data_IF_607118424696
#
_entry.id   IF_607118424696
#
_cell.length_a   1.000
_cell.length_b   1.000
_cell.length_c   1.000
_cell.angle_alpha   90.00
_cell.angle_beta   90.00
_cell.angle_gamma   90.00
#
_symmetry.space_group_name_H-M   'P 1'
#
loop_
_entity.id
_entity.type
_entity.pdbx_description
1 polymer ?
#
# COMPACT_ATOMS: atom_id res chain seq x y z
N UNK A 1 25.67 34.83 -35.72
CA UNK A 1 26.62 34.15 -34.87
C UNK A 1 25.34 33.95 -33.58
N UNK A 2 24.43 32.89 -33.65
CA UNK A 2 23.31 32.84 -32.68
C UNK A 2 22.87 32.05 -31.67
N UNK A 3 23.20 32.90 -30.51
CA UNK A 3 23.51 32.18 -29.22
C UNK A 3 21.56 31.19 -29.17
N UNK A 4 22.15 29.73 -29.12
CA UNK A 4 21.57 29.08 -28.47
C UNK A 4 20.92 29.11 -27.11
N UNK A 5 19.50 29.56 -26.87
CA UNK A 5 19.24 29.73 -25.47
C UNK A 5 18.79 28.39 -24.82
N UNK A 6 19.82 27.31 -24.03
CA UNK A 6 19.44 26.28 -23.64
C UNK A 6 17.94 26.19 -22.69
N UNK A 7 16.64 26.03 -23.17
CA UNK A 7 15.52 25.90 -22.51
C UNK A 7 15.66 24.87 -21.46
N UNK A 8 15.87 25.74 -20.19
CA UNK A 8 15.75 25.21 -19.14
C UNK A 8 14.76 24.93 -18.53
N UNK A 9 14.06 23.25 -18.82
CA UNK A 9 13.21 22.90 -18.32
C UNK A 9 12.62 23.24 -16.80
N UNK A 10 11.52 24.31 -16.86
CA UNK A 10 11.05 24.44 -15.33
C UNK A 10 10.46 23.35 -14.81
N UNK A 11 11.29 23.23 -13.99
CA UNK A 11 10.16 22.13 -12.46
C UNK A 11 8.89 22.69 -12.50
N UNK A 12 7.55 21.92 -12.87
CA UNK A 12 6.90 22.67 -12.50
C UNK A 12 6.75 22.75 -10.79
N UNK A 13 6.14 24.14 -10.22
CA UNK A 13 6.27 24.51 -8.83
C UNK A 13 5.34 23.57 -8.46
N UNK A 14 5.36 23.54 -7.41
CA UNK A 14 4.72 22.17 -6.30
C UNK A 14 3.08 22.72 -6.06
N UNK A 15 2.35 22.18 -6.30
CA UNK A 15 0.78 22.44 -6.12
C UNK A 15 0.38 22.45 -4.37
N UNK A 16 0.16 23.91 -4.61
CA UNK A 16 0.00 24.60 -2.65
C UNK A 16 -1.47 23.83 -2.31
N UNK A 17 -2.00 23.50 -1.00
CA UNK A 17 -3.30 23.66 -0.50
C UNK A 17 -3.83 25.14 -0.94
N UNK A 18 -3.57 26.35 -1.54
CA UNK A 18 -3.76 26.93 -1.57
C UNK A 18 -5.00 27.40 -2.90
N UNK A 19 -3.85 26.83 -3.98
CA UNK A 19 -3.94 26.60 -5.21
C UNK A 19 -4.99 25.16 -5.65
N UNK A 20 -5.36 24.55 -4.27
CA UNK A 20 -6.71 23.92 -4.48
C UNK A 20 -7.77 24.64 -3.75
N UNK A 21 -8.02 25.73 -3.52
CA UNK A 21 -8.65 26.46 -2.97
C UNK A 21 -8.74 25.78 -1.20
N UNK A 22 -8.05 25.16 -1.00
CA UNK A 22 -8.10 24.92 0.60
C UNK A 22 -8.02 25.63 1.38
N UNK A 23 -8.16 25.95 2.44
CA UNK A 23 -7.87 27.08 3.59
C UNK A 23 -6.28 26.84 4.52
N UNK A 24 -5.98 27.66 4.89
CA UNK A 24 -4.49 27.59 5.54
C UNK A 24 -4.11 26.75 6.30
N UNK A 25 -5.36 26.40 7.32
CA UNK A 25 -5.18 25.13 8.42
C UNK A 25 -6.44 24.12 8.18
N UNK A 26 -5.51 22.50 8.34
CA UNK A 26 -6.42 21.59 7.60
C UNK A 26 -7.67 21.72 8.77
N UNK A 27 -8.90 21.07 8.02
CA UNK A 27 -10.00 20.83 8.25
C UNK A 27 -9.91 19.98 9.43
N UNK A 28 -10.40 20.27 10.85
CA UNK A 28 -10.68 19.73 12.02
C UNK A 28 -12.24 19.02 12.41
N UNK A 29 -12.46 18.16 12.84
CA UNK A 29 -13.55 17.55 13.10
C UNK A 29 -13.35 17.49 14.47
N UNK A 30 -14.23 17.83 15.60
CA UNK A 30 -14.55 17.48 16.70
C UNK A 30 -14.97 16.30 16.72
N UNK A 31 -15.16 15.86 18.45
CA UNK A 31 -15.76 14.37 18.31
C UNK A 31 -16.89 13.89 17.93
N UNK A 32 -17.92 15.20 18.32
CA UNK A 32 -19.37 14.97 17.93
C UNK A 32 -19.65 15.64 16.69
N UNK A 33 -18.80 15.66 15.82
CA UNK A 33 -18.89 16.19 14.53
C UNK A 33 -19.64 15.14 13.85
N UNK A 34 -20.75 15.02 12.50
CA UNK A 34 -21.16 14.11 11.91
C UNK A 34 -19.95 13.28 11.04
N UNK A 35 -20.41 11.70 10.87
CA UNK A 35 -19.30 10.94 10.09
C UNK A 35 -18.98 11.69 8.51
N UNK A 36 -19.68 12.46 7.97
CA UNK A 36 -19.30 13.10 6.78
C UNK A 36 -17.78 14.50 7.12
N UNK A 37 -17.77 15.35 8.13
CA UNK A 37 -17.36 15.83 8.64
C UNK A 37 -15.87 15.61 9.07
N UNK A 38 -15.70 14.14 9.69
CA UNK A 38 -14.63 13.32 9.54
C UNK A 38 -13.66 12.84 8.53
N UNK A 39 -15.02 12.78 7.36
CA UNK A 39 -14.15 11.75 5.88
C UNK A 39 -13.54 12.94 5.44
N UNK A 40 -14.06 14.01 5.16
CA UNK A 40 -13.85 15.45 5.04
C UNK A 40 -12.35 16.14 5.34
N UNK A 41 -12.24 16.06 7.15
CA UNK A 41 -11.11 16.60 7.59
C UNK A 41 -10.30 15.34 7.39
N UNK A 42 -10.34 14.36 7.06
CA UNK A 42 -9.53 13.21 6.77
C UNK A 42 -8.77 13.03 5.08
N UNK A 43 -9.76 13.50 4.72
CA UNK A 43 -9.44 14.22 2.87
C UNK A 43 -8.11 14.95 2.88
N UNK A 44 -8.98 16.04 3.43
CA UNK A 44 -7.81 17.46 3.49
C UNK A 44 -6.54 17.11 3.80
N UNK A 45 -6.59 16.44 5.49
CA UNK A 45 -5.00 15.64 6.22
C UNK A 45 -4.23 14.97 5.29
N UNK A 46 -4.85 13.97 4.66
CA UNK A 46 -4.36 13.44 3.42
C UNK A 46 -3.63 14.26 2.04
N UNK A 47 -4.68 14.94 1.85
CA UNK A 47 -3.97 15.48 0.44
C UNK A 47 -2.43 16.64 0.73
N UNK A 48 -2.82 16.99 1.57
CA UNK A 48 -1.80 18.04 2.33
C UNK A 48 -0.55 17.17 2.53
N UNK A 49 -0.56 15.79 3.34
CA UNK A 49 0.36 14.97 3.32
C UNK A 49 1.16 14.75 1.97
N UNK A 50 0.17 14.29 1.55
CA UNK A 50 0.33 13.99 -0.14
C UNK A 50 1.71 15.03 -1.39
N UNK A 51 0.88 16.30 -0.62
CA UNK A 51 1.49 17.61 -1.16
C UNK A 51 2.68 18.10 -1.16
N UNK A 52 3.28 17.07 0.63
CA UNK A 52 4.37 17.90 0.96
C UNK A 52 5.64 16.92 0.45
N UNK A 53 4.90 15.71 0.63
CA UNK A 53 5.65 14.30 -0.14
C UNK A 53 5.98 14.44 -1.52
N UNK A 54 5.34 15.20 -2.13
CA UNK A 54 5.54 15.24 -4.00
C UNK A 54 6.84 15.61 -4.31
N UNK A 55 7.45 16.99 -3.75
CA UNK A 55 8.98 17.53 -4.29
C UNK A 55 9.75 16.36 -4.29
N UNK A 56 10.16 15.57 -2.83
CA UNK A 56 10.54 14.84 -2.20
C UNK A 56 10.72 13.47 -3.16
N UNK A 57 9.24 13.02 -3.31
CA UNK A 57 9.32 11.68 -4.37
C UNK A 57 9.47 12.45 -6.08
N UNK A 58 9.35 13.56 -6.73
CA UNK A 58 10.02 13.82 -7.72
C UNK A 58 11.56 13.84 -7.73
N UNK A 59 11.49 14.38 -7.03
CA UNK A 59 13.50 14.56 -6.82
C UNK A 59 13.90 12.93 -6.43
N UNK A 60 13.69 11.70 -5.60
CA UNK A 60 13.72 10.79 -5.68
C UNK A 60 15.37 10.37 -5.25
N UNK A 61 15.47 11.37 -4.11
CA UNK A 61 16.56 11.70 -3.62
C UNK A 61 16.55 10.35 -2.15
N UNK A 62 15.32 10.39 -1.61
CA UNK A 62 14.71 9.56 -0.01
C UNK A 62 13.48 8.28 -0.82
N UNK A 63 13.50 7.02 -0.80
CA UNK A 63 12.96 6.49 -0.87
C UNK A 63 11.85 6.46 -0.02
N UNK A 64 11.56 7.31 1.21
CA UNK A 64 10.97 7.70 2.24
C UNK A 64 9.85 7.99 1.69
N UNK A 65 10.26 9.56 0.81
CA UNK A 65 8.92 10.49 0.87
C UNK A 65 8.50 9.57 -0.40
N UNK A 66 8.40 8.65 -1.04
CA UNK A 66 7.64 7.98 -2.21
C UNK A 66 6.85 6.98 -1.44
N UNK A 67 7.40 6.65 -0.33
CA UNK A 67 6.57 5.34 1.15
C UNK A 67 5.68 5.94 1.42
N UNK A 68 5.74 7.17 1.84
CA UNK A 68 4.84 8.39 2.28
C UNK A 68 3.35 8.38 1.52
N UNK A 69 3.77 9.52 0.60
CA UNK A 69 2.92 9.42 -0.53
C UNK A 69 1.84 8.55 -0.82
N UNK A 70 2.41 7.30 -0.77
CA UNK A 70 1.73 6.21 -1.22
C UNK A 70 1.25 5.56 0.37
N UNK A 71 1.60 6.04 1.51
CA UNK A 71 0.46 5.82 2.45
C UNK A 71 -0.20 6.48 2.40
N UNK A 72 -0.41 8.03 2.29
CA UNK A 72 -1.56 9.10 1.85
C UNK A 72 -2.58 8.58 0.72
N UNK A 73 -2.05 8.46 -0.27
CA UNK A 73 -2.67 7.84 -1.40
C UNK A 73 -3.47 6.48 -0.57
N UNK A 74 -3.15 5.70 -0.33
CA UNK A 74 -3.36 4.38 0.02
C UNK A 74 -4.84 5.13 1.18
N UNK A 75 -4.80 5.68 2.36
CA UNK A 75 -5.13 6.26 3.15
C UNK A 75 -6.50 6.99 2.34
N UNK A 76 -6.39 7.97 1.57
CA UNK A 76 -7.60 8.17 0.88
C UNK A 76 -8.50 7.63 0.15
N UNK A 77 -7.90 6.18 -0.76
CA UNK A 77 -8.79 5.51 -1.49
C UNK A 77 -9.74 4.51 -0.28
N UNK A 78 -9.06 4.03 1.07
CA UNK A 78 -9.53 3.45 1.76
C UNK A 78 -10.72 4.22 2.05
N UNK A 79 -10.46 5.66 2.73
CA UNK A 79 -11.67 6.66 3.39
C UNK A 79 -12.87 6.50 2.49
N UNK A 80 -12.40 6.68 0.93
CA UNK A 80 -13.89 7.08 0.20
C UNK A 80 -14.53 5.08 -0.19
N UNK A 81 -13.49 4.42 -0.35
CA UNK A 81 -14.63 3.12 -0.13
C UNK A 81 -15.70 2.98 0.93
N UNK A 82 -14.55 3.52 2.16
CA UNK A 82 -16.03 2.83 3.71
C UNK A 82 -16.34 4.14 3.93
N UNK A 83 -16.80 5.17 3.56
CA UNK A 83 -17.32 6.09 3.40
C UNK A 83 -18.40 5.95 2.06
N UNK A 84 -18.34 5.24 1.25
CA UNK A 84 -19.59 5.76 -0.08
C UNK A 84 -21.08 6.22 -0.24
N UNK A 85 -21.77 5.70 1.19
CA UNK A 85 -23.19 6.33 1.57
C UNK A 85 -23.06 7.66 1.48
N UNK A 86 -21.44 8.58 2.14
CA UNK A 86 -21.61 9.70 2.93
C UNK A 86 -20.69 10.84 1.89
N UNK A 87 -20.11 10.45 0.53
CA UNK A 87 -19.46 10.86 -0.09
C UNK A 87 -20.46 11.36 -1.41
N UNK A 88 -21.19 10.72 -1.68
CA UNK A 88 -22.23 10.60 -2.93
C UNK A 88 -21.65 10.04 -4.20
N UNK A 89 -21.92 10.33 -5.28
CA UNK A 89 -21.45 9.57 -6.45
C UNK A 89 -20.38 10.04 -7.03
N UNK A 90 -19.88 11.71 -6.73
CA UNK A 90 -18.98 11.93 -7.38
C UNK A 90 -17.36 11.86 -6.46
N UNK A 91 -17.63 10.75 -5.62
CA UNK A 91 -16.20 9.69 -4.73
C UNK A 91 -15.81 9.11 -5.77
N UNK A 92 -17.04 8.37 -6.64
CA UNK A 92 -16.08 7.11 -7.20
C UNK A 92 -14.63 6.96 -8.85
N UNK A 93 -15.54 8.51 -9.33
CA UNK A 93 -14.06 9.41 -10.39
C UNK A 93 -12.60 9.11 -9.68
N UNK A 94 -12.94 9.68 -8.13
CA UNK A 94 -11.45 10.13 -7.36
C UNK A 94 -11.17 9.13 -7.07
N UNK A 95 -11.78 8.39 -6.53
CA UNK A 95 -11.41 6.50 -6.16
C UNK A 95 -10.52 5.94 -7.15
N UNK A 96 -11.22 6.03 -8.37
CA UNK A 96 -10.46 5.25 -9.46
C UNK A 96 -9.25 5.76 -9.76
N UNK A 97 -9.45 7.18 -9.82
CA UNK A 97 -8.22 7.79 -10.47
C UNK A 97 -6.94 8.02 -8.70
N UNK A 98 -6.85 8.13 -7.48
CA UNK A 98 -6.06 7.29 -6.71
C UNK A 98 -5.86 6.22 -7.13
N UNK A 99 -6.99 5.00 -7.25
CA UNK A 99 -6.31 3.26 -7.95
C UNK A 99 -4.95 3.94 -8.67
N UNK A 100 -5.42 4.77 -10.05
CA UNK A 100 -4.33 4.63 -10.65
C UNK A 100 -3.02 5.31 -10.42
N UNK A 101 -3.09 6.60 -9.34
CA UNK A 101 -1.95 6.54 -8.85
C UNK A 101 -0.81 5.84 -8.27
N UNK A 102 -1.89 5.08 -7.18
CA UNK A 102 -0.80 3.89 -6.28
C UNK A 102 -0.84 2.69 -7.29
N UNK A 103 -1.06 3.13 -8.88
CA UNK A 103 0.08 1.67 -9.51
C UNK A 103 0.88 2.59 -9.77
N UNK A 104 0.66 3.53 -10.15
CA UNK A 104 2.07 4.37 -10.79
C UNK A 104 3.21 4.43 -10.19
N UNK A 105 2.83 5.02 -8.61
CA UNK A 105 3.77 4.60 -6.92
C UNK A 105 4.27 3.70 -7.06
N UNK A 106 3.39 2.47 -7.48
CA UNK A 106 3.52 1.48 -7.00
C UNK A 106 4.70 0.69 -7.62
N UNK A 107 5.16 0.21 -9.12
CA UNK A 107 6.14 0.76 -9.68
C UNK A 107 7.24 0.97 -9.39
N UNK A 108 7.58 2.05 -9.04
CA UNK A 108 9.07 2.55 -8.12
C UNK A 108 9.06 1.75 -6.49
N UNK A 109 8.07 1.79 -6.13
CA UNK A 109 8.23 1.46 -4.65
C UNK A 109 8.54 0.28 -4.71
N UNK A 110 8.32 -0.91 -6.00
CA UNK A 110 8.04 -2.29 -5.66
C UNK A 110 9.92 -2.39 -6.06
N UNK A 111 10.61 -1.87 -7.23
CA UNK A 111 12.02 -1.45 -7.50
C UNK A 111 12.69 -1.26 -5.84
N UNK A 112 12.28 -0.39 -5.01
CA UNK A 112 12.85 0.04 -4.34
C UNK A 112 13.21 -1.05 -3.18
N UNK A 113 11.92 -1.93 -2.99
CA UNK A 113 11.76 -3.24 -2.21
C UNK A 113 12.58 -4.21 -2.40
N UNK A 114 12.59 -4.28 -4.12
CA UNK A 114 13.53 -5.66 -4.43
C UNK A 114 14.99 -5.46 -4.50
N UNK A 115 15.34 -3.99 -4.99
CA UNK A 115 16.91 -3.48 -4.64
C UNK A 115 17.23 -3.74 -3.24
N UNK A 116 16.45 -2.94 -2.26
CA UNK A 116 17.29 -3.32 -1.09
C UNK A 116 16.89 -4.66 -0.81
N UNK A 117 16.39 -5.32 -0.62
CA UNK A 117 16.37 -6.80 -0.34
C UNK A 117 17.17 -7.44 -1.16
N UNK A 118 17.36 -7.31 -2.56
CA UNK A 118 18.59 -8.07 -3.28
C UNK A 118 19.57 -7.56 -2.99
N UNK A 119 20.18 -6.34 -2.43
CA UNK A 119 21.57 -5.80 -1.90
C UNK A 119 21.94 -6.62 -0.66
N UNK A 120 21.32 -6.96 0.33
CA UNK A 120 20.83 -7.26 1.98
C UNK A 120 21.34 -8.93 1.32
N UNK A 121 20.76 -9.62 -0.07
CA UNK A 121 20.98 -10.92 -0.16
C UNK A 121 22.16 -11.07 -0.75
N UNK A 122 22.62 -10.58 -1.47
CA UNK A 122 23.95 -10.57 -1.95
C UNK A 122 25.20 -10.23 -0.88
N UNK A 123 24.89 -9.26 0.15
CA UNK A 123 25.59 -9.17 0.89
C UNK A 123 26.29 -10.27 1.61
N UNK A 124 25.43 -11.15 1.82
CA UNK A 124 25.84 -12.67 2.48
C UNK A 124 26.55 -13.72 1.64
N UNK A 125 26.64 -13.07 0.24
CA UNK A 125 27.26 -14.18 -0.70
C UNK A 125 29.00 -13.94 -0.58
N UNK A 126 29.02 -14.98 -0.90
CA UNK A 126 31.54 -15.08 -0.80
C UNK A 126 31.13 -13.40 -1.63
N UNK A 127 32.74 -13.21 -1.62
CA UNK A 127 33.06 -11.88 -2.26
C UNK A 127 33.45 -12.06 -3.32
N UNK A 128 33.66 -13.47 -3.68
CA UNK A 128 33.73 -13.54 -5.28
C UNK A 128 32.40 -13.15 -6.15
N UNK A 129 31.42 -13.64 -5.43
CA UNK A 129 30.08 -13.50 -6.25
C UNK A 129 29.05 -12.26 -6.21
N UNK A 130 29.69 -11.57 -4.80
CA UNK A 130 29.00 -9.92 -4.81
C UNK A 130 29.28 -8.99 -6.14
N UNK A 131 30.16 -9.11 -6.80
CA UNK A 131 30.54 -8.42 -8.33
C UNK A 131 29.65 -8.52 -9.23
N UNK A 132 29.16 -9.40 -9.65
CA UNK A 132 28.39 -9.90 -10.20
C UNK A 132 26.73 -9.83 -10.06
N UNK A 133 26.59 -9.86 -8.40
CA UNK A 133 25.48 -9.51 -7.95
C UNK A 133 25.19 -8.19 -8.18
N UNK A 134 26.18 -7.13 -7.59
CA UNK A 134 26.23 -6.06 -7.79
C UNK A 134 25.83 -5.52 -9.26
N UNK A 135 26.19 -6.12 -10.58
CA UNK A 135 25.90 -5.61 -12.07
C UNK A 135 24.33 -6.42 -12.43
N UNK A 136 23.69 -7.26 -11.64
CA UNK A 136 22.45 -7.78 -11.31
C UNK A 136 21.24 -6.47 -10.90
N UNK A 137 21.73 -5.80 -9.68
CA UNK A 137 21.31 -5.25 -8.85
C UNK A 137 21.17 -3.73 -10.26
N UNK A 138 22.33 -3.33 -10.65
CA UNK A 138 22.55 -2.30 -11.39
C UNK A 138 21.26 -2.84 -12.56
N UNK A 139 21.20 -3.37 -13.14
CA UNK A 139 19.71 -3.63 -13.99
C UNK A 139 18.43 -3.18 -13.60
N UNK A 140 18.47 -3.65 -11.79
CA UNK A 140 16.86 -3.21 -11.37
C UNK A 140 17.02 -1.72 -11.11
N UNK A 141 18.18 -1.36 -10.75
CA UNK A 141 18.27 0.32 -10.81
C UNK A 141 18.06 1.14 -11.84
N UNK A 142 18.59 0.36 -13.24
CA UNK A 142 18.32 1.06 -14.65
C UNK A 142 16.70 1.43 -15.06
N UNK A 143 15.93 0.26 -14.61
CA UNK A 143 14.33 -0.14 -14.53
C UNK A 143 13.62 0.65 -13.18
N UNK A 144 13.92 1.07 -12.56
CA UNK A 144 13.59 1.74 -11.31
C UNK A 144 13.49 3.18 -11.84
N UNK A 145 14.46 3.72 -12.96
CA UNK A 145 14.80 5.05 -13.33
C UNK A 145 13.89 5.00 -14.42
N UNK A 146 13.60 4.11 -15.18
CA UNK A 146 12.32 4.34 -15.99
C UNK A 146 10.84 4.31 -15.65
N UNK A 147 10.72 3.38 -14.31
CA UNK A 147 9.89 3.48 -13.77
C UNK A 147 9.57 5.36 -13.09
N UNK A 148 10.57 5.89 -12.49
CA UNK A 148 10.47 7.06 -11.91
C UNK A 148 10.06 8.03 -13.28
N UNK A 149 10.50 8.11 -14.34
CA UNK A 149 10.13 8.66 -15.75
C UNK A 149 8.94 8.89 -15.88
N UNK A 150 8.52 7.29 -15.43
CA UNK A 150 7.12 7.12 -15.85
C UNK A 150 6.10 7.93 -14.70
N UNK A 151 6.77 8.18 -13.27
CA UNK A 151 6.03 8.53 -12.39
C UNK A 151 5.79 10.34 -12.39
N UNK A 152 7.27 10.61 -12.71
CA UNK A 152 7.23 12.11 -12.94
C UNK A 152 6.26 12.93 -14.01
N UNK A 153 6.04 11.71 -15.73
CA UNK A 153 5.20 11.97 -15.94
C UNK A 153 3.79 12.01 -16.15
N UNK A 154 3.43 11.18 -14.82
CA UNK A 154 1.73 11.31 -13.96
C UNK A 154 1.61 11.71 -13.26
N UNK A 155 3.15 12.38 -12.73
CA UNK A 155 2.51 13.47 -11.97
C UNK A 155 2.70 15.13 -12.67
N UNK A 156 2.94 14.97 -13.69
CA UNK A 156 2.90 16.22 -14.33
C UNK A 156 1.74 16.40 -15.47
N UNK A 157 1.03 15.09 -15.14
CA UNK A 157 0.11 15.08 -16.13
C UNK A 157 -1.28 16.09 -16.09
N UNK A 158 -2.53 16.16 -16.65
CA UNK A 158 -3.80 17.01 -15.89
C UNK A 158 -4.60 15.89 -15.53
N UNK A 159 -4.13 15.15 -15.45
CA UNK A 159 -5.00 13.78 -15.09
C UNK A 159 -4.97 13.94 -13.61
N UNK A 160 -3.28 14.12 -12.85
CA UNK A 160 -3.20 14.18 -12.16
C UNK A 160 -3.76 15.62 -11.33
N UNK A 161 -3.60 16.94 -11.88
CA UNK A 161 -4.29 17.60 -11.53
C UNK A 161 -5.57 17.68 -10.94
N UNK A 162 -6.52 17.56 -12.01
CA UNK A 162 -7.66 16.85 -12.23
C UNK A 162 -7.90 16.13 -11.06
N UNK A 163 -7.17 14.66 -10.05
CA UNK A 163 -7.38 14.31 -9.25
C UNK A 163 -7.00 15.15 -7.84
N UNK A 164 -6.26 15.93 -7.91
CA UNK A 164 -6.00 16.91 -6.72
C UNK A 164 -6.87 17.67 -6.69
N UNK A 165 -7.86 18.63 -7.44
CA UNK A 165 -8.92 19.28 -7.49
C UNK A 165 -10.01 18.71 -7.12
N UNK A 166 -10.47 16.88 -7.58
CA UNK A 166 -11.23 16.62 -7.15
C UNK A 166 -11.12 15.95 -5.84
N UNK A 167 -10.01 15.44 -5.24
CA UNK A 167 -10.15 15.42 -3.23
C UNK A 167 -10.29 16.65 -3.06
N UNK A 168 -9.44 17.65 -3.55
CA UNK A 168 -10.11 19.09 -2.58
C UNK A 168 -11.28 19.59 -2.65
N UNK A 169 -12.20 19.43 -3.74
CA UNK A 169 -13.98 19.38 -3.77
C UNK A 169 -14.75 18.49 -2.73
N UNK A 170 -14.34 17.23 -3.16
CA UNK A 170 -14.80 16.59 -1.77
C UNK A 170 -14.58 16.87 -0.43
N UNK A 171 -13.36 17.48 -0.36
CA UNK A 171 -12.80 17.76 1.35
C UNK A 171 -13.73 18.60 1.83
N UNK A 172 -13.99 19.99 0.59
CA UNK A 172 -14.77 21.34 1.25
C UNK A 172 -16.14 21.28 1.02
N UNK A 173 -16.99 19.93 0.31
CA UNK A 173 -18.44 20.15 -0.31
C UNK A 173 -19.02 19.48 1.21
N UNK A 174 -19.88 20.75 1.37
CA UNK A 174 -20.65 21.01 2.55
C UNK A 174 -22.05 20.07 2.71
N UNK A 175 -22.90 19.44 3.71
CA UNK A 175 -23.11 18.56 3.89
C UNK A 175 -24.92 18.39 3.22
N UNK A 176 -25.43 19.71 2.49
CA UNK A 176 -26.45 20.16 2.07
C UNK A 176 -27.23 19.18 1.03
N UNK A 177 -26.23 17.96 0.79
CA UNK A 177 -26.91 17.19 -0.88
C UNK A 177 -27.13 15.46 -0.31
N UNK A 178 -27.22 15.13 0.96
CA UNK A 178 -27.16 13.87 1.46
C UNK A 178 -28.38 14.00 2.82
N UNK A 179 -29.47 13.23 2.36
CA UNK A 179 -30.53 13.38 3.42
C UNK A 179 -30.63 12.20 4.21
N UNK A 180 -29.97 12.65 5.21
CA UNK A 180 -29.49 12.13 6.74
C UNK A 180 -30.44 11.05 7.03
N UNK A 181 -30.61 9.61 6.43
CA UNK A 181 -30.74 8.26 7.40
C UNK A 181 -29.57 8.23 8.61
N UNK A 182 -29.95 8.57 9.75
CA UNK A 182 -29.21 8.06 10.84
C UNK A 182 -28.78 6.92 10.69
N UNK A 183 -27.17 6.41 10.05
CA UNK A 183 -26.66 5.27 10.07
C UNK A 183 -26.70 4.72 11.21
N UNK A 184 -27.51 4.01 11.77
CA UNK A 184 -27.15 2.65 12.86
C UNK A 184 -26.02 3.16 13.34
N UNK A 185 -25.27 3.36 14.08
CA UNK A 185 -24.25 2.97 15.13
C UNK A 185 -23.55 1.36 14.86
N UNK A 186 -23.48 1.42 14.21
CA UNK A 186 -22.81 -0.71 13.94
C UNK A 186 -21.92 -0.54 15.32
N UNK A 187 -22.78 -1.40 16.09
CA UNK A 187 -22.16 -2.44 17.16
C UNK A 187 -20.72 -2.72 17.12
N UNK A 188 -19.65 -1.69 17.31
CA UNK A 188 -18.10 -2.41 16.71
C UNK A 188 -17.73 -3.18 16.97
N UNK A 189 -18.42 -4.18 17.84
CA UNK A 189 -18.00 -5.43 17.99
C UNK A 189 -18.51 -6.23 17.53
N UNK A 190 -19.69 -6.33 16.82
CA UNK A 190 -20.46 -7.45 15.95
C UNK A 190 -19.79 -7.40 14.40
N UNK A 191 -19.40 -6.03 14.41
CA UNK A 191 -18.20 -6.03 13.23
C UNK A 191 -16.83 -6.95 12.39
N UNK A 192 -15.88 -7.85 13.54
CA UNK A 192 -15.25 -8.51 13.49
C UNK A 192 -15.70 -9.93 12.88
N UNK A 193 -17.14 -10.50 12.88
CA UNK A 193 -17.42 -11.75 12.79
C UNK A 193 -17.14 -11.55 10.96
N UNK A 194 -17.68 -11.18 10.33
CA UNK A 194 -17.96 -10.68 9.07
C UNK A 194 -16.62 -11.09 8.27
N UNK A 195 -15.62 -10.30 8.34
CA UNK A 195 -14.48 -10.38 7.88
C UNK A 195 -13.57 -11.58 8.30
N UNK A 196 -13.85 -12.38 9.37
CA UNK A 196 -13.18 -13.53 9.91
C UNK A 196 -13.86 -14.31 8.85
N UNK A 197 -15.37 -14.85 8.88
CA UNK A 197 -16.19 -15.67 8.37
C UNK A 197 -15.50 -15.77 6.62
N UNK A 198 -15.38 -14.36 5.99
CA UNK A 198 -14.79 -14.19 4.78
C UNK A 198 -13.32 -15.20 4.73
N UNK A 199 -12.39 -14.62 5.53
CA UNK A 199 -11.15 -15.33 5.55
C UNK A 199 -11.27 -16.66 5.43
N UNK A 200 -12.03 -16.90 6.73
CA UNK A 200 -12.03 -18.91 6.84
C UNK A 200 -12.82 -19.46 5.78
N UNK A 201 -13.69 -18.89 5.32
CA UNK A 201 -14.13 -19.47 4.04
C UNK A 201 -13.22 -19.24 2.93
N UNK A 202 -12.35 -18.65 2.54
CA UNK A 202 -11.40 -18.32 1.71
C UNK A 202 -10.16 -19.72 1.69
N UNK A 203 -9.85 -19.93 3.28
CA UNK A 203 -8.92 -20.84 3.65
C UNK A 203 -9.44 -22.34 3.73
N UNK A 204 -11.18 -22.06 3.73
CA UNK A 204 -11.41 -23.74 3.42
C UNK A 204 -11.22 -23.82 1.97
N UNK A 205 -11.64 -23.08 1.40
CA UNK A 205 -12.23 -23.38 -0.26
C UNK A 205 -10.67 -24.04 -0.59
N UNK A 206 -9.04 -23.53 -0.41
CA UNK A 206 -7.80 -24.30 -0.62
C UNK A 206 -7.70 -25.12 -0.91
N UNK A 207 -7.03 -25.51 -1.68
CA UNK A 207 -6.62 -26.98 -2.29
C UNK A 207 -5.36 -27.10 -1.31
N UNK A 208 -4.82 -28.72 -0.95
CA UNK A 208 -3.49 -29.06 -0.38
C UNK A 208 -2.28 -28.29 -0.67
N UNK A 209 -2.54 -27.88 -2.16
CA UNK A 209 -1.15 -27.20 -2.50
C UNK A 209 -1.68 -25.27 -3.08
N UNK A 210 -2.21 -25.32 -2.40
CA UNK A 210 -2.78 -23.80 -2.87
C UNK A 210 -1.72 -22.84 -4.10
N UNK A 211 -2.17 -22.33 -5.17
CA UNK A 211 -1.20 -21.27 -5.56
C UNK A 211 -1.09 -20.18 -5.16
N UNK A 212 0.09 -19.60 -5.67
CA UNK A 212 0.40 -18.31 -5.00
C UNK A 212 -0.20 -17.12 -4.95
N UNK A 213 -1.42 -17.08 -5.83
CA UNK A 213 -2.64 -16.16 -6.03
C UNK A 213 -3.84 -15.91 -4.88
N UNK A 214 -3.90 -16.98 -4.50
CA UNK A 214 -5.14 -17.75 -3.42
C UNK A 214 -4.45 -17.27 -2.00
N UNK A 215 -2.85 -17.68 -1.88
CA UNK A 215 -2.37 -17.28 -0.69
C UNK A 215 -1.83 -15.79 -0.72
N UNK A 216 -2.07 -14.96 -2.01
CA UNK A 216 -2.00 -13.52 -2.08
C UNK A 216 -3.54 -12.91 -1.38
N UNK A 217 -4.48 -13.71 -2.36
CA UNK A 217 -6.06 -13.07 -1.53
C UNK A 217 -6.10 -13.36 -0.19
N UNK A 218 -5.24 -14.32 0.57
CA UNK A 218 -5.70 -14.31 1.28
C UNK A 218 -5.42 -13.28 2.79
N UNK A 219 -3.66 -12.82 2.44
CA UNK A 219 -3.20 -11.64 2.86
C UNK A 219 -4.06 -10.72 3.05
N UNK A 220 -4.76 -10.47 2.05
CA UNK A 220 -6.10 -9.76 1.75
C UNK A 220 -7.10 -9.49 2.73
N UNK A 221 -7.61 -10.35 2.78
CA UNK A 221 -8.77 -10.66 3.65
C UNK A 221 -7.98 -10.45 5.15
N UNK A 222 -6.92 -11.10 5.53
CA UNK A 222 -6.15 -11.24 6.78
C UNK A 222 -6.15 -8.80 6.62
N UNK A 223 -5.77 -8.43 6.30
CA UNK A 223 -5.89 -7.29 6.21
C UNK A 223 -7.29 -6.26 6.77
N UNK A 224 -8.00 -7.10 6.18
CA UNK A 224 -9.38 -6.57 6.20
C UNK A 224 -10.09 -6.81 7.83
N UNK A 225 -9.17 -7.72 8.25
CA UNK A 225 -9.83 -8.54 9.80
C UNK A 225 -8.96 -8.18 10.58
N UNK A 226 -7.66 -7.52 10.42
CA UNK A 226 -6.92 -6.78 11.19
C UNK A 226 -7.03 -5.26 11.12
N UNK A 227 -7.75 -4.81 9.90
CA UNK A 227 -8.26 -3.03 10.66
C UNK A 227 -9.56 -3.09 11.32
N UNK A 228 -10.56 -3.84 10.81
CA UNK A 228 -11.90 -4.38 11.76
C UNK A 228 -11.19 -4.55 13.25
N UNK A 229 -10.83 -5.05 13.54
CA UNK A 229 -10.16 -5.90 14.58
C UNK A 229 -9.40 -4.38 15.88
N UNK A 230 -8.73 -3.91 14.75
CA UNK A 230 -7.72 -2.65 15.44
C UNK A 230 -8.97 -1.32 16.01
N UNK A 231 -9.93 -1.11 15.11
CA UNK A 231 -10.89 -0.34 15.39
C UNK A 231 -12.23 -0.79 16.40
N UNK A 232 -12.77 -2.55 16.42
CA UNK A 232 -13.13 -2.93 16.81
C UNK A 232 -12.54 -2.62 18.97
N UNK A 233 -11.18 -2.63 19.07
CA UNK A 233 -10.44 -2.77 20.09
C UNK A 233 -10.24 -1.28 20.46
N UNK A 234 -10.76 0.06 19.69
CA UNK A 234 -10.68 1.62 20.39
C UNK A 234 -12.04 1.46 20.91
N UNK A 235 -13.18 0.94 20.88
CA UNK A 235 -14.01 1.08 21.21
C UNK A 235 -14.35 -0.27 22.29
N UNK A 236 -13.54 -0.64 22.77
CA UNK A 236 -14.07 -1.89 23.44
C UNK A 236 -13.28 -2.14 24.98
N UNK A 237 -14.20 -2.38 26.09
CA UNK A 237 -14.08 -2.46 27.19
C UNK A 237 -12.81 -3.45 27.20
N UNK A 238 -12.16 -3.04 28.56
CA UNK A 238 -10.48 -3.64 28.67
C UNK A 238 -10.67 -4.92 28.46
N UNK A 239 -11.71 -6.03 29.06
CA UNK A 239 -11.75 -7.20 29.01
C UNK A 239 -11.89 -8.20 27.56
N UNK A 240 -12.76 -7.38 26.55
CA UNK A 240 -12.75 -7.39 25.06
C UNK A 240 -11.43 -6.79 24.43
N UNK A 241 -10.88 -5.73 24.56
CA UNK A 241 -9.87 -4.95 24.15
C UNK A 241 -8.38 -6.07 24.28
N UNK A 242 -8.66 -6.82 24.87
CA UNK A 242 -7.39 -7.34 25.63
C UNK A 242 -7.45 -8.73 24.24
N UNK A 243 -8.64 -9.27 24.26
CA UNK A 243 -8.98 -10.62 23.29
C UNK A 243 -8.77 -10.16 22.16
N UNK A 244 -9.22 -9.13 21.13
CA UNK A 244 -9.11 -8.21 20.23
C UNK A 244 -7.69 -8.05 19.80
N UNK A 245 -6.77 -7.76 20.91
CA UNK A 245 -5.26 -7.53 20.81
C UNK A 245 -4.51 -8.73 20.34
N UNK A 246 -5.14 -9.80 20.87
CA UNK A 246 -4.64 -11.16 20.53
C UNK A 246 -4.69 -11.76 19.12
N UNK A 247 -6.17 -11.62 18.91
CA UNK A 247 -6.40 -11.49 17.24
C UNK A 247 -6.02 -10.35 16.06
N UNK A 248 -5.49 -9.25 16.78
CA UNK A 248 -4.54 -8.49 15.82
C UNK A 248 -3.19 -9.15 16.19
N UNK A 249 -2.61 -9.55 17.00
CA UNK A 249 -1.32 -10.14 17.00
C UNK A 249 -1.47 -11.16 16.12
N UNK A 250 -2.19 -11.90 16.03
CA UNK A 250 -2.18 -13.30 15.54
C UNK A 250 -2.68 -12.54 14.02
N UNK A 251 -3.51 -12.03 13.62
CA UNK A 251 -3.53 -11.84 12.36
C UNK A 251 -2.68 -10.84 11.26
N UNK A 252 -1.42 -10.40 12.52
CA UNK A 252 -0.06 -9.52 11.81
C UNK A 252 0.62 -10.65 11.74
N UNK A 253 0.62 -11.36 12.57
CA UNK A 253 1.71 -12.67 12.06
C UNK A 253 1.38 -13.51 10.41
N UNK A 254 0.35 -13.46 10.75
CA UNK A 254 -0.69 -14.19 9.56
C UNK A 254 -0.34 -13.02 7.96
N UNK A 255 -0.15 -12.36 8.21
CA UNK A 255 0.31 -10.90 7.12
C UNK A 255 1.86 -10.98 6.75
N UNK A 256 2.50 -10.79 8.08
CA UNK A 256 3.89 -11.16 7.73
C UNK A 256 4.32 -12.37 7.17
N UNK A 257 3.94 -13.70 7.43
CA UNK A 257 4.12 -14.79 6.57
C UNK A 257 3.84 -14.92 5.05
N UNK A 258 2.59 -14.37 4.84
CA UNK A 258 2.06 -14.32 3.60
C UNK A 258 2.43 -13.10 3.02
N UNK A 259 3.09 -12.53 3.87
CA UNK A 259 3.99 -11.38 2.77
C UNK A 259 5.45 -11.42 2.69
N UNK A 260 6.15 -12.31 3.60
CA UNK A 260 7.37 -13.09 3.12
C UNK A 260 7.28 -13.84 1.67
N UNK A 261 5.94 -14.55 1.92
CA UNK A 261 5.89 -15.61 0.47
C UNK A 261 5.76 -14.32 -0.52
N UNK A 262 4.98 -13.88 -0.51
CA UNK A 262 4.61 -13.32 -1.65
C UNK A 262 5.76 -12.01 -2.15
N UNK A 263 6.51 -11.68 -1.60
CA UNK A 263 7.72 -11.24 -1.71
C UNK A 263 9.06 -11.92 -2.12
N UNK A 264 8.46 -12.96 -1.64
CA UNK A 264 9.79 -13.84 -2.25
C UNK A 264 9.60 -14.54 -3.80
N UNK A 265 8.39 -14.44 -4.03
CA UNK A 265 7.44 -14.94 -5.39
C UNK A 265 7.37 -13.78 -6.20
N UNK A 266 7.36 -12.74 -5.74
CA UNK A 266 7.82 -11.65 -6.76
C UNK A 266 9.49 -11.78 -6.92
N UNK A 267 10.30 -11.34 -6.05
CA UNK A 267 11.91 -11.29 -6.00
C UNK A 267 12.38 -12.57 -7.04
N UNK A 268 11.95 -13.77 -6.60
CA UNK A 268 12.21 -14.96 -7.83
C UNK A 268 11.85 -14.69 -9.09
N UNK A 269 10.61 -14.10 -9.54
CA UNK A 269 10.15 -13.81 -10.25
C UNK A 269 11.29 -13.06 -11.49
N UNK A 270 10.88 -11.69 -10.80
CA UNK A 270 11.88 -10.71 -11.04
C UNK A 270 13.27 -11.24 -11.41
N UNK A 271 14.07 -12.20 -10.86
CA UNK A 271 15.60 -12.37 -10.88
C UNK A 271 15.81 -13.07 -12.14
N UNK A 272 14.26 -13.87 -12.79
CA UNK A 272 14.41 -15.08 -13.76
C UNK A 272 13.66 -14.29 -14.71
N UNK A 273 13.09 -13.07 -14.52
CA UNK A 273 13.14 -12.03 -16.07
C UNK A 273 14.71 -11.77 -16.29
N UNK A 274 15.67 -11.66 -15.69
CA UNK A 274 17.08 -11.51 -16.12
C UNK A 274 17.61 -12.27 -17.19
N UNK A 275 17.73 -13.78 -16.58
CA UNK A 275 18.17 -15.07 -17.09
C UNK A 275 18.41 -15.19 -18.61
N UNK A 276 17.19 -14.27 -19.96
CA UNK A 276 17.58 -14.39 -21.37
C UNK A 276 18.67 -13.98 -21.78
N UNK A 277 18.71 -12.73 -21.04
CA UNK A 277 20.46 -11.54 -21.36
C UNK A 277 21.34 -11.60 -19.98
N UNK A 278 21.16 -12.86 -19.48
CA UNK A 278 22.60 -12.58 -18.35
C UNK A 278 23.97 -13.50 -18.99
N UNK A 279 24.91 -13.08 -18.49
CA UNK A 279 26.38 -13.64 -18.53
C UNK A 279 26.31 -14.97 -17.57
N UNK A 280 27.37 -15.76 -17.57
CA UNK A 280 27.31 -16.73 -17.06
C UNK A 280 27.55 -16.47 -15.44
N UNK A 281 28.34 -15.87 -15.03
CA UNK A 281 28.24 -14.98 -13.77
C UNK A 281 27.18 -14.80 -13.25
N UNK A 282 26.44 -14.02 -14.18
CA UNK A 282 24.74 -13.19 -13.43
C UNK A 282 23.92 -14.56 -13.42
N UNK A 283 24.04 -15.07 -14.20
CA UNK A 283 23.55 -16.44 -14.34
C UNK A 283 23.46 -17.03 -13.26
N UNK A 284 24.71 -17.65 -12.50
CA UNK A 284 24.84 -18.20 -11.53
C UNK A 284 24.38 -17.95 -10.38
N UNK A 285 24.54 -15.92 -10.27
CA UNK A 285 24.18 -15.39 -9.00
C UNK A 285 22.64 -14.91 -8.97
N UNK A 286 22.18 -15.02 -9.92
CA UNK A 286 20.57 -15.35 -10.23
C UNK A 286 20.19 -16.73 -9.71
N UNK A 287 20.67 -17.60 -10.22
CA UNK A 287 20.37 -19.02 -9.66
C UNK A 287 20.06 -18.96 -8.15
N UNK A 288 21.58 -18.36 -7.97
CA UNK A 288 21.52 -18.46 -5.72
C UNK A 288 20.08 -17.62 -5.43
N UNK A 289 20.05 -16.71 -5.43
CA UNK A 289 19.13 -15.29 -5.40
C UNK A 289 17.73 -16.47 -5.47
N UNK A 290 17.49 -16.67 -6.59
CA UNK A 290 15.97 -17.53 -6.58
C UNK A 290 15.62 -19.17 -5.94
N UNK A 291 16.63 -19.56 -5.52
CA UNK A 291 16.66 -20.72 -4.55
C UNK A 291 16.84 -20.04 -3.35
N UNK A 292 17.40 -18.64 -3.03
CA UNK A 292 17.06 -18.46 -1.30
C UNK A 292 15.76 -18.02 -1.53
N UNK A 293 15.15 -17.08 -2.27
CA UNK A 293 13.37 -17.07 -2.04
C UNK A 293 12.38 -17.87 -2.34
N UNK A 294 13.08 -19.08 -2.91
CA UNK A 294 11.98 -20.62 -2.84
C UNK A 294 12.10 -21.11 -1.88
N UNK A 295 13.55 -21.03 -1.22
CA UNK A 295 13.60 -21.29 0.35
C UNK A 295 12.51 -20.65 1.17
N UNK A 296 12.23 -19.44 1.38
CA UNK A 296 11.65 -18.58 1.87
C UNK A 296 10.21 -18.66 1.55
N UNK A 297 9.95 -19.02 0.24
CA UNK A 297 8.69 -19.17 -0.07
C UNK A 297 8.16 -20.04 0.42
N UNK A 298 8.81 -21.73 0.60
CA UNK A 298 8.79 -22.92 1.31
C UNK A 298 8.54 -22.85 2.59
N UNK A 299 9.36 -22.23 3.18
CA UNK A 299 9.00 -21.77 4.74
C UNK A 299 8.10 -21.17 4.84
N UNK A 300 7.66 -19.94 4.47
CA UNK A 300 6.28 -19.50 4.40
C UNK A 300 5.29 -20.13 4.44
N UNK A 301 4.89 -20.87 3.52
CA UNK A 301 4.13 -22.51 2.88
C UNK A 301 3.96 -23.48 3.60
N UNK A 302 4.83 -23.31 4.74
CA UNK A 302 4.94 -24.51 5.37
C UNK A 302 4.38 -23.92 6.97
N UNK A 303 4.11 -22.82 7.45
CA UNK A 303 4.16 -22.19 8.42
C UNK A 303 2.73 -21.31 8.32
N UNK A 304 2.11 -20.95 7.12
CA UNK A 304 0.82 -20.19 7.40
C UNK A 304 -0.16 -21.08 8.22
N UNK A 305 -0.49 -21.87 7.87
CA UNK A 305 -1.28 -22.64 8.41
C UNK A 305 -1.65 -22.98 10.03
N UNK A 306 -0.74 -23.17 10.48
CA UNK A 306 -0.34 -23.00 12.09
C UNK A 306 -0.61 -21.48 12.58
N UNK A 307 -0.47 -20.36 11.25
CA UNK A 307 -0.79 -19.21 11.90
C UNK A 307 -2.28 -18.87 11.91
N UNK A 308 -2.50 -19.56 10.79
CA UNK A 308 -4.45 -19.63 10.75
C UNK A 308 -4.92 -20.22 11.92
N UNK A 309 -4.26 -21.19 12.38
CA UNK A 309 -5.18 -22.07 12.92
C UNK A 309 -4.82 -21.54 14.98
N UNK A 310 -3.88 -20.32 14.59
CA UNK A 310 -3.79 -19.28 15.84
C UNK A 310 -5.19 -17.86 15.66
N UNK A 311 -5.31 -17.27 14.44
CA UNK A 311 -6.43 -17.01 14.22
C UNK A 311 -7.70 -17.57 14.53
N UNK A 312 -8.34 -18.25 14.32
CA UNK A 312 -9.53 -19.28 14.62
C UNK A 312 -9.80 -19.62 16.14
N UNK A 313 -8.62 -19.36 17.18
CA UNK A 313 -8.75 -19.65 18.52
C UNK A 313 -8.66 -18.39 19.11
N UNK A 314 -8.09 -17.12 18.37
CA UNK A 314 -8.62 -16.02 19.13
C UNK A 314 -9.54 -15.10 18.58
N UNK A 315 -10.11 -15.45 17.33
CA UNK A 315 -11.63 -15.36 17.25
C UNK A 315 -12.82 -16.29 18.33
N UNK A 316 -12.70 -17.07 18.35
CA UNK A 316 -13.37 -17.52 19.24
C UNK A 316 -13.29 -17.36 20.40
N UNK A 317 -12.19 -17.30 20.74
CA UNK A 317 -12.11 -15.98 22.16
C UNK A 317 -13.02 -14.81 22.09
N UNK A 318 -12.71 -13.94 20.91
CA UNK A 318 -13.13 -12.73 20.87
C UNK A 318 -14.92 -12.66 20.99
N UNK A 319 -15.38 -13.91 20.19
CA UNK A 319 -16.96 -14.51 20.57
C UNK A 319 -17.79 -14.27 21.77
#
# INVERSE_FOLDING_TARGET
MTSEATSRRRTPEPTTPAALGLPAEPAKAGPEAPAAAHVRAKLDHELRELLSREPGTRAGADPEELHQMRVAQRRMRSVLKSSSALVGATAEPVRADLGWLGQVLGEVRDYDVLIGHLREVIADFDVRDQPAGRRLVSRFVSERTTARRRLNRALSSPRYATLLQGIAQLSRTAEHEIDETPAEKPSLAADVRKPYRKLARAVAALPPNPPDDDLHALRIHGKKLRYTAELARSAAKKKQAAKLSELIKATRKFQTVLGDHQDAVFAAEKVRGVLPNADAEIGFVAGRIVEHELAKRAHARATWLDIWHRIEAAEHAVS
#
